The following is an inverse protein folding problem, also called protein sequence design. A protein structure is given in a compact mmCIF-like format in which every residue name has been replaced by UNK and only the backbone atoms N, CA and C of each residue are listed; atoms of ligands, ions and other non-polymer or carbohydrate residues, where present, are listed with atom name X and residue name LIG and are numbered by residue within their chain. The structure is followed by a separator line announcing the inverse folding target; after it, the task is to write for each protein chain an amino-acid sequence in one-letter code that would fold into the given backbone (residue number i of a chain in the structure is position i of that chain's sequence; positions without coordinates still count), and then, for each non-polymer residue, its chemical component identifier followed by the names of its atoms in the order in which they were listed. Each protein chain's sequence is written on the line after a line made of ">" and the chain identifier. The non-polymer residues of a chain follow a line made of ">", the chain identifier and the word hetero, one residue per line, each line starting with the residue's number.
data_IF_978022842766
#
_entry.id   IF_978022842766
#
_cell.length_a   1.000
_cell.length_b   1.000
_cell.length_c   1.000
_cell.angle_alpha   90.00
_cell.angle_beta   90.00
_cell.angle_gamma   90.00
#
_symmetry.space_group_name_H-M   'P 1'
#
loop_
_entity.id
_entity.type
_entity.pdbx_description
1 polymer ?
#
# COMPACT_ATOMS: atom_id res chain seq x y z
N UNK A 1 -2.90 -25.40 29.06
CA UNK A 1 -1.98 -24.38 27.72
C UNK A 1 -0.97 -24.05 29.06
N UNK A 2 0.49 -24.28 28.30
CA UNK A 2 1.19 -24.03 29.41
C UNK A 2 1.57 -22.09 29.47
N UNK A 3 2.15 -21.94 30.33
CA UNK A 3 2.62 -20.24 30.45
C UNK A 3 3.72 -19.68 29.43
N UNK A 4 4.54 -20.48 29.15
CA UNK A 4 5.39 -20.68 27.95
C UNK A 4 5.00 -20.48 26.66
N UNK A 5 3.97 -21.11 26.27
CA UNK A 5 3.38 -21.26 24.94
C UNK A 5 2.71 -19.77 25.26
N UNK A 6 1.64 -19.51 25.88
CA UNK A 6 0.84 -17.93 25.96
C UNK A 6 1.97 -17.37 25.60
N UNK A 7 3.27 -16.91 26.31
CA UNK A 7 4.42 -16.13 26.05
C UNK A 7 4.88 -16.21 24.55
N UNK A 8 5.45 -17.31 24.48
CA UNK A 8 5.71 -17.82 22.70
C UNK A 8 4.61 -17.19 21.50
N UNK A 9 3.27 -17.51 21.77
CA UNK A 9 2.49 -16.79 20.73
C UNK A 9 2.38 -15.42 21.02
N UNK A 10 2.44 -14.76 22.20
CA UNK A 10 2.50 -13.25 22.60
C UNK A 10 3.26 -12.77 21.70
N UNK A 11 4.82 -13.17 21.59
CA UNK A 11 5.90 -12.62 20.85
C UNK A 11 6.27 -13.26 19.63
N UNK A 12 5.14 -13.89 19.60
CA UNK A 12 5.30 -14.00 17.80
C UNK A 12 4.07 -13.20 16.68
N UNK A 13 3.02 -12.99 17.60
CA UNK A 13 2.10 -12.19 16.78
C UNK A 13 2.78 -10.24 16.89
N UNK A 14 3.60 -9.93 18.04
CA UNK A 14 4.36 -8.97 17.93
C UNK A 14 5.15 -8.57 16.68
N UNK A 15 6.22 -9.99 16.84
CA UNK A 15 7.13 -10.13 16.07
C UNK A 15 6.25 -10.04 14.39
N UNK A 16 5.61 -10.95 14.50
CA UNK A 16 4.85 -10.87 13.04
C UNK A 16 4.36 -9.01 12.85
N UNK A 17 3.39 -8.45 13.58
CA UNK A 17 2.75 -7.01 13.37
C UNK A 17 4.38 -5.91 13.33
N UNK A 18 5.50 -6.10 13.90
CA UNK A 18 6.27 -5.41 13.75
C UNK A 18 6.97 -5.63 12.60
N UNK A 19 6.88 -6.92 11.71
CA UNK A 19 7.97 -7.21 10.56
C UNK A 19 7.12 -6.16 9.37
N UNK A 20 5.72 -6.98 9.54
CA UNK A 20 4.71 -6.54 8.99
C UNK A 20 4.43 -4.57 8.29
N UNK A 21 4.43 -4.09 9.70
CA UNK A 21 5.09 -2.86 9.45
C UNK A 21 6.07 -2.42 8.88
N UNK A 22 7.40 -2.82 9.14
CA UNK A 22 8.78 -2.44 8.68
C UNK A 22 8.29 -2.66 7.44
N UNK A 23 8.11 -3.53 6.66
CA UNK A 23 7.82 -3.79 4.94
C UNK A 23 6.84 -2.69 4.55
N UNK A 24 5.67 -2.70 4.93
CA UNK A 24 5.01 -1.26 4.79
C UNK A 24 5.65 -0.26 4.24
N UNK A 25 6.72 0.29 5.24
CA UNK A 25 7.48 1.50 5.33
C UNK A 25 8.46 1.07 4.18
N UNK A 26 9.24 0.14 4.40
CA UNK A 26 10.19 -0.20 3.39
C UNK A 26 9.79 0.06 2.05
N UNK A 27 8.50 -0.72 1.73
CA UNK A 27 7.84 -0.54 0.40
C UNK A 27 7.30 1.38 -0.08
N UNK A 28 6.98 1.53 0.55
CA UNK A 28 6.45 3.16 1.04
C UNK A 28 7.33 3.92 0.54
N UNK A 29 8.70 3.58 1.21
CA UNK A 29 10.16 4.70 0.79
C UNK A 29 11.00 4.71 0.01
N UNK A 30 10.96 3.02 -0.31
CA UNK A 30 11.71 2.53 -1.60
C UNK A 30 10.69 2.87 -3.04
N UNK A 31 9.55 3.08 -2.99
CA UNK A 31 8.21 2.93 -3.99
C UNK A 31 7.43 3.87 -3.89
N UNK A 32 8.09 5.53 -3.48
CA UNK A 32 6.60 6.44 -3.04
C UNK A 32 5.70 6.88 -4.49
N UNK A 33 6.56 6.48 -4.98
CA UNK A 33 5.28 6.82 -6.10
C UNK A 33 4.54 5.89 -6.63
N UNK A 34 5.10 4.85 -6.77
CA UNK A 34 3.58 3.97 -7.06
C UNK A 34 2.83 3.59 -5.86
N UNK A 35 3.05 3.83 -4.38
CA UNK A 35 2.68 4.30 -3.10
C UNK A 35 1.58 5.14 -3.42
N UNK A 36 2.04 6.07 -3.15
CA UNK A 36 1.01 7.36 -3.79
C UNK A 36 0.02 7.44 -4.88
N UNK A 37 0.45 6.51 -5.53
CA UNK A 37 -0.06 5.69 -6.91
C UNK A 37 -1.61 4.98 -6.52
N UNK A 38 -1.32 3.91 -5.59
CA UNK A 38 -2.13 3.35 -5.09
C UNK A 38 -3.01 3.93 -3.79
N UNK A 39 -2.64 5.37 -3.14
CA UNK A 39 -2.94 5.31 -2.34
C UNK A 39 -4.20 6.43 -3.17
N UNK A 40 -4.04 7.08 -3.95
CA UNK A 40 -4.77 7.54 -4.57
C UNK A 40 -6.37 7.11 -5.01
N UNK A 41 -5.85 5.93 -6.04
CA UNK A 41 -6.88 5.03 -6.62
C UNK A 41 -7.35 4.53 -5.45
N UNK A 42 -7.08 4.43 -3.93
CA UNK A 42 -7.90 4.04 -2.89
C UNK A 42 -8.97 4.79 -2.75
N UNK A 43 -8.51 6.29 -2.82
CA UNK A 43 -9.06 7.53 -2.65
C UNK A 43 -10.67 7.70 -3.73
N UNK A 44 -10.30 7.68 -4.89
CA UNK A 44 -11.02 8.24 -5.54
C UNK A 44 -11.97 6.94 -6.72
N UNK A 45 -11.10 5.58 -6.68
CA UNK A 45 -11.25 4.55 -7.76
C UNK A 45 -12.08 3.70 -6.83
N UNK A 46 -12.72 3.55 -5.37
CA UNK A 46 -12.62 2.54 -4.33
C UNK A 46 -13.22 1.04 -5.45
N UNK A 47 -14.77 1.23 -6.11
CA UNK A 47 -15.55 0.12 -6.88
C UNK A 47 -14.08 -0.34 -7.71
N UNK A 48 -13.64 0.23 -8.66
CA UNK A 48 -12.45 -0.47 -9.40
C UNK A 48 -11.54 -0.71 -8.73
N UNK A 49 -11.12 -0.63 -7.55
CA UNK A 49 -9.90 -1.06 -7.11
C UNK A 49 -10.72 -2.72 -5.90
N UNK A 50 -11.57 -2.78 -5.68
CA UNK A 50 -12.59 -3.48 -5.27
C UNK A 50 -12.35 -4.79 -6.28
N UNK A 51 -13.56 -4.01 -7.32
CA UNK A 51 -13.42 -5.45 -8.30
C UNK A 51 -12.01 -5.58 -8.92
N UNK A 52 -11.19 -5.64 -9.26
CA UNK A 52 -9.75 -5.76 -9.69
C UNK A 52 -9.41 -6.68 -8.60
N UNK A 53 -9.64 -6.35 -7.21
CA UNK A 53 -8.80 -6.72 -6.38
C UNK A 53 -9.60 -8.32 -5.73
N UNK A 54 -10.83 -8.10 -6.40
CA UNK A 54 -11.43 -9.58 -6.53
C UNK A 54 -11.80 -10.39 -7.23
N UNK A 55 -11.07 -10.08 -8.44
CA UNK A 55 -10.87 -10.86 -9.61
C UNK A 55 -9.72 -11.52 -9.31
N UNK A 56 -8.32 -10.66 -8.80
CA UNK A 56 -7.40 -10.61 -8.79
C UNK A 56 -6.65 -12.19 -7.49
N UNK A 57 -8.01 -11.75 -6.70
CA UNK A 57 -8.25 -13.12 -5.66
C UNK A 57 -8.73 -14.23 -6.08
N UNK A 58 -9.64 -14.28 -7.00
CA UNK A 58 -10.02 -15.59 -7.49
C UNK A 58 -8.80 -16.13 -8.43
N UNK A 59 -8.38 -15.71 -9.23
CA UNK A 59 -6.81 -15.62 -9.93
C UNK A 59 -5.67 -16.42 -8.86
N UNK A 60 -5.64 -16.10 -7.84
CA UNK A 60 -4.71 -16.31 -6.90
C UNK A 60 -5.04 -17.81 -6.57
N UNK A 61 -6.40 -18.15 -6.45
CA UNK A 61 -7.07 -19.20 -6.04
C UNK A 61 -6.28 -20.62 -7.11
N UNK A 62 -6.21 -19.86 -8.37
CA UNK A 62 -6.09 -20.99 -9.49
C UNK A 62 -4.51 -20.79 -9.27
N UNK A 63 -3.89 -19.45 -8.95
CA UNK A 63 -2.34 -20.38 -8.82
C UNK A 63 -1.65 -21.08 -7.92
N UNK A 64 -2.39 -21.03 -6.72
CA UNK A 64 -2.45 -22.30 -5.73
C UNK A 64 -2.64 -23.77 -5.84
N UNK A 65 -3.69 -23.67 -6.84
CA UNK A 65 -4.31 -24.65 -7.30
C UNK A 65 -2.96 -25.43 -8.40
N UNK A 66 -2.35 -24.32 -9.39
CA UNK A 66 -1.28 -24.34 -9.95
C UNK A 66 0.22 -24.90 -9.24
N UNK A 67 0.43 -24.55 -8.14
CA UNK A 67 1.44 -24.50 -7.12
C UNK A 67 1.38 -25.71 -6.26
N UNK A 68 0.29 -26.17 -6.22
CA UNK A 68 0.02 -27.79 -6.13
C UNK A 68 -0.10 -28.57 -6.38
N UNK A 69 0.13 -28.65 -7.94
CA UNK A 69 0.01 -29.82 -8.78
C UNK A 69 1.41 -30.76 -9.10
N UNK A 70 1.62 -31.77 -9.71
CA UNK A 70 2.49 -32.62 -9.45
C UNK A 70 3.51 -32.26 -10.22
N UNK A 71 3.10 -31.33 -11.33
CA UNK A 71 5.03 -31.02 -12.44
C UNK A 71 5.25 -30.25 -11.94
N UNK A 72 6.98 -30.18 -12.43
CA UNK A 72 8.11 -28.80 -11.62
C UNK A 72 8.09 -28.14 -12.10
N UNK A 73 6.98 -27.72 -13.35
CA UNK A 73 6.40 -26.40 -14.45
C UNK A 73 5.82 -25.48 -13.45
N UNK A 74 4.55 -26.28 -13.61
CA UNK A 74 3.36 -25.81 -12.78
C UNK A 74 3.66 -25.00 -11.25
N UNK A 75 4.70 -25.83 -10.75
CA UNK A 75 5.02 -25.67 -9.55
C UNK A 75 5.57 -24.03 -9.81
N UNK A 76 6.71 -23.97 -10.47
CA UNK A 76 7.26 -22.46 -10.63
C UNK A 76 6.58 -21.75 -10.87
N UNK A 77 5.76 -21.79 -11.89
CA UNK A 77 5.01 -20.87 -12.28
C UNK A 77 3.67 -20.43 -11.40
N UNK A 78 3.03 -21.52 -10.37
CA UNK A 78 2.48 -20.84 -9.40
C UNK A 78 3.04 -20.46 -8.50
N UNK A 79 4.41 -20.92 -7.94
CA UNK A 79 5.17 -19.56 -6.98
C UNK A 79 5.33 -18.34 -7.61
N UNK A 80 5.76 -17.81 -8.98
CA UNK A 80 6.02 -17.16 -9.81
C UNK A 80 4.63 -16.20 -9.59
N UNK A 81 3.71 -16.70 -10.01
CA UNK A 81 2.31 -15.78 -9.50
C UNK A 81 1.97 -15.62 -8.34
N UNK A 82 2.30 -16.61 -7.36
CA UNK A 82 1.99 -15.94 -5.98
C UNK A 82 3.02 -14.86 -5.37
N UNK A 83 4.32 -14.85 -5.52
CA UNK A 83 5.28 -13.86 -5.63
C UNK A 83 4.94 -12.58 -6.09
N UNK A 84 4.35 -12.67 -7.49
CA UNK A 84 3.65 -11.38 -7.97
C UNK A 84 2.64 -10.79 -7.25
N UNK A 85 1.55 -11.45 -6.92
CA UNK A 85 0.33 -11.32 -6.38
C UNK A 85 0.64 -10.38 -4.72
N UNK A 86 2.13 -11.42 -4.42
CA UNK A 86 2.73 -10.79 -2.59
C UNK A 86 2.98 -9.28 -3.08
N UNK A 87 3.76 -8.90 -4.22
CA UNK A 87 4.15 -7.94 -4.22
C UNK A 87 3.13 -6.94 -4.93
N UNK A 88 2.22 -7.24 -5.33
CA UNK A 88 1.08 -6.36 -5.44
C UNK A 88 0.14 -5.95 -3.80
N UNK A 89 0.28 -7.08 -3.21
CA UNK A 89 -0.67 -7.00 -2.47
C UNK A 89 0.06 -6.02 -1.25
N UNK A 90 1.52 -6.22 -0.73
CA UNK A 90 2.27 -5.32 -0.43
C UNK A 90 2.40 -3.93 -0.97
N UNK A 91 2.50 -3.71 -1.92
CA UNK A 91 2.18 -2.03 -2.27
C UNK A 91 0.55 -1.52 -1.87
N UNK A 92 -0.32 -2.26 -2.43
CA UNK A 92 -1.20 -1.82 -2.05
C UNK A 92 -1.59 -1.26 -0.91
N UNK A 93 -1.02 -2.67 -0.20
CA UNK A 93 -1.32 -2.38 1.43
C UNK A 93 -0.29 -1.26 1.89
N UNK A 94 0.66 -0.42 0.87
CA UNK A 94 1.93 0.17 1.65
C UNK A 94 0.96 1.49 1.40
N UNK A 95 0.04 1.48 0.21
CA UNK A 95 -0.63 2.72 -0.09
C UNK A 95 -2.00 2.65 0.96
N UNK A 96 -2.87 2.17 1.64
CA UNK A 96 -3.51 1.85 2.47
C UNK A 96 -3.13 2.62 3.66
N UNK A 97 -1.88 2.19 4.10
CA UNK A 97 -1.15 3.04 5.22
C UNK A 97 -1.19 4.02 5.11
N UNK A 98 -0.64 4.55 3.59
CA UNK A 98 -0.38 6.56 3.51
C UNK A 98 -1.66 6.44 3.68
N UNK A 99 -2.86 6.25 3.58
CA UNK A 99 -4.20 6.73 3.40
C UNK A 99 -4.52 6.57 4.66
N UNK A 100 -4.76 5.66 5.64
CA UNK A 100 -4.81 6.06 7.10
C UNK A 100 -3.96 6.92 7.80
N UNK A 101 -2.71 7.29 7.36
CA UNK A 101 -1.70 8.34 8.13
C UNK A 101 -1.96 9.30 7.87
N UNK A 102 -2.65 9.79 6.49
CA UNK A 102 -3.13 11.41 6.33
C UNK A 102 -4.02 11.68 6.77
N UNK A 103 -5.28 10.40 7.11
CA UNK A 103 -6.44 10.63 7.44
C UNK A 103 -6.33 11.62 9.22
N UNK A 104 -5.01 10.99 9.82
CA UNK A 104 -4.96 12.11 11.23
C UNK A 104 -4.49 12.57 11.14
N UNK A 105 -4.16 13.78 10.30
CA UNK A 105 -3.29 15.27 10.15
C UNK A 105 -4.44 16.02 9.20
N UNK A 106 -4.56 17.07 9.94
CA UNK A 106 -5.02 18.12 9.04
C UNK A 106 -4.58 18.98 8.28
N UNK A 107 -2.78 18.71 7.75
CA UNK A 107 -1.97 19.16 7.33
C UNK A 107 -2.25 18.90 5.48
N UNK A 108 -2.56 19.47 5.05
CA UNK A 108 -2.03 19.27 3.65
C UNK A 108 -1.00 19.31 2.93
N UNK A 109 0.13 18.89 3.87
CA UNK A 109 1.46 18.55 3.37
C UNK A 109 2.08 16.86 2.58
N UNK A 110 3.29 16.60 2.11
CA UNK A 110 3.63 15.89 1.41
C UNK A 110 4.00 14.53 2.34
N UNK A 111 4.06 13.57 2.39
CA UNK A 111 3.59 12.04 3.00
C UNK A 111 5.07 12.29 4.10
N UNK A 112 4.71 12.77 5.29
CA UNK A 112 5.34 12.44 5.95
C UNK A 112 5.89 10.87 7.13
N UNK A 113 7.02 10.74 7.36
CA UNK A 113 7.27 9.60 7.58
C UNK A 113 6.63 9.15 8.96
N UNK A 114 6.09 9.94 10.02
CA UNK A 114 5.58 10.08 10.80
C UNK A 114 3.94 9.88 10.57
N UNK A 115 3.84 10.14 9.84
CA UNK A 115 1.69 9.60 8.94
C UNK A 115 2.24 7.84 8.63
N UNK A 116 3.27 7.70 7.75
CA UNK A 116 2.89 6.19 7.12
C UNK A 116 3.68 5.62 8.58
N UNK A 117 4.44 6.15 9.10
CA UNK A 117 4.11 4.72 10.54
C UNK A 117 3.10 4.63 11.25
N UNK A 118 2.53 5.76 11.54
CA UNK A 118 1.93 5.41 12.39
C UNK A 118 -0.14 5.05 11.53
N UNK A 119 -0.04 5.12 10.07
CA UNK A 119 -0.87 4.50 9.88
C UNK A 119 -0.24 2.84 9.27
N UNK A 120 1.00 2.51 8.99
CA UNK A 120 1.10 1.16 9.12
C UNK A 120 0.87 0.63 10.42
N UNK A 121 1.50 0.90 11.41
CA UNK A 121 0.72 0.62 12.88
C UNK A 121 -0.68 0.44 13.22
N UNK A 122 -1.20 1.06 12.28
CA UNK A 122 -3.15 1.32 12.53
C UNK A 122 -3.47 0.23 11.89
N UNK A 123 -2.86 -0.08 10.44
CA UNK A 123 -2.98 -1.23 9.64
C UNK A 123 -3.39 -2.29 10.33
N UNK A 124 -1.45 -2.67 10.74
CA UNK A 124 -1.02 -3.76 11.65
C UNK A 124 -1.90 -4.44 12.86
N UNK A 125 -2.64 -3.42 13.92
CA UNK A 125 -3.20 -3.14 14.83
C UNK A 125 -4.35 -3.73 14.09
N UNK A 126 -5.51 -3.03 13.69
CA UNK A 126 -6.58 -3.50 12.95
C UNK A 126 -6.75 -4.77 12.35
N UNK A 127 -5.44 -5.28 11.54
CA UNK A 127 -5.19 -6.80 10.81
C UNK A 127 -5.05 -7.79 12.54
N UNK A 128 -4.33 -7.41 13.15
CA UNK A 128 -4.17 -8.13 14.84
C UNK A 128 -5.37 -8.15 15.35
N UNK A 129 -6.26 -7.82 15.70
CA UNK A 129 -7.49 -7.30 16.36
C UNK A 129 -8.67 -9.52 15.99
N UNK A 130 -8.83 -9.84 16.88
CA UNK A 130 -9.45 -11.44 16.53
C UNK A 130 -10.81 -10.76 16.50
N UNK A 131 -11.19 -11.87 15.23
CA UNK A 131 -12.62 -11.96 14.38
C UNK A 131 -12.88 -10.33 13.77
N UNK A 132 -12.92 -9.49 14.21
CA UNK A 132 -13.06 -7.94 13.16
C UNK A 132 -11.91 -8.65 12.47
N UNK A 133 -10.95 -7.96 12.87
CA UNK A 133 -9.51 -8.08 11.94
C UNK A 133 -9.52 -9.43 11.09
N UNK A 134 -9.62 -10.18 11.25
CA UNK A 134 -9.55 -11.73 10.50
C UNK A 134 -10.76 -12.02 9.30
N UNK A 135 -11.64 -11.67 9.19
CA UNK A 135 -12.82 -11.97 8.79
C UNK A 135 -13.60 -11.07 8.44
N UNK A 136 -13.62 -9.73 8.51
CA UNK A 136 -13.81 -8.35 7.83
C UNK A 136 -12.93 -7.53 7.77
N UNK A 137 -11.62 -6.98 8.46
CA UNK A 137 -10.94 -6.07 7.69
C UNK A 137 -10.22 -6.64 7.04
N UNK A 138 -9.15 -7.75 7.40
CA UNK A 138 -8.08 -8.20 6.42
C UNK A 138 -8.60 -8.69 5.14
N UNK A 139 -9.32 -9.38 5.01
CA UNK A 139 -10.14 -10.02 3.52
C UNK A 139 -10.63 -8.40 2.76
N UNK A 140 -11.42 -7.79 3.24
CA UNK A 140 -11.41 -6.54 2.64
C UNK A 140 -9.90 -5.54 2.27
N UNK A 141 -9.30 -5.79 3.32
CA UNK A 141 -7.78 -5.35 3.12
C UNK A 141 -7.20 -5.69 2.19
N UNK A 142 -6.60 -6.51 2.04
CA UNK A 142 -6.60 -7.73 0.32
C UNK A 142 -7.15 -7.57 -0.70
N UNK A 143 -7.84 -7.44 -0.93
CA UNK A 143 -9.27 -6.77 -2.23
C UNK A 143 -8.80 -5.68 -2.64
N UNK A 144 -8.78 -4.79 -1.30
CA UNK A 144 -8.22 -3.18 -1.76
C UNK A 144 -6.84 -3.17 -1.77
N UNK A 145 -5.80 -3.74 -1.37
CA UNK A 145 -4.77 -3.47 -1.76
C UNK A 145 -4.05 -4.48 -3.08
N UNK A 146 -4.47 -5.47 -3.25
CA UNK A 146 -4.34 -6.20 -4.12
C UNK A 146 -4.86 -5.35 -5.85
N UNK A 147 -6.02 -4.58 -5.92
CA UNK A 147 -6.66 -3.80 -6.67
C UNK A 147 -5.93 -2.47 -6.53
N UNK A 148 -5.61 -1.82 -6.04
CA UNK A 148 -5.04 -0.96 -5.66
C UNK A 148 -3.39 -1.30 -5.93
N UNK A 149 -2.79 -2.08 -5.75
CA UNK A 149 -1.20 -2.23 -6.43
C UNK A 149 -1.00 -2.61 -8.02
N UNK A 150 -2.23 -3.04 -8.26
CA UNK A 150 -1.94 -3.45 -9.74
C UNK A 150 -2.45 -2.68 -10.41
N UNK A 151 -3.45 -1.54 -9.87
CA UNK A 151 -3.40 0.18 -10.90
C UNK A 151 -2.42 0.77 -10.71
N UNK A 152 -1.27 0.95 -9.47
CA UNK A 152 -0.30 1.16 -9.04
C UNK A 152 0.79 0.89 -10.09
N UNK A 153 0.70 -0.57 -10.65
CA UNK A 153 1.96 -0.54 -11.52
C UNK A 153 1.53 -0.50 -12.91
N UNK A 154 0.05 -0.09 -13.16
CA UNK A 154 -0.30 -0.03 -14.66
C UNK A 154 0.21 1.06 -15.60
N UNK A 155 0.54 0.99 -16.35
CA UNK A 155 1.89 2.49 -17.00
C UNK A 155 1.11 3.27 -17.49
N UNK A 156 -0.48 3.18 -17.57
CA UNK A 156 -1.40 4.41 -18.26
C UNK A 156 -1.75 5.46 -17.19
N UNK A 157 -1.43 5.38 -15.91
CA UNK A 157 -2.34 5.73 -14.53
C UNK A 157 -0.83 6.53 -13.72
N UNK A 158 0.29 6.89 -14.21
CA UNK A 158 1.21 7.42 -13.40
C UNK A 158 0.86 8.81 -13.85
N UNK A 159 0.14 9.24 -12.08
CA UNK A 159 -0.25 10.72 -11.57
C UNK A 159 0.70 11.53 -12.30
N UNK A 160 0.51 12.32 -12.73
CA UNK A 160 1.03 13.60 -13.67
C UNK A 160 1.61 14.42 -12.38
N UNK A 161 3.26 14.85 -12.67
CA UNK A 161 3.63 15.42 -11.28
C UNK A 161 2.63 16.97 -11.17
N UNK A 162 2.69 17.17 -9.58
CA UNK A 162 1.41 18.23 -9.53
C UNK A 162 2.93 19.52 -10.13
N UNK A 163 1.99 19.90 -10.95
CA UNK A 163 3.16 21.36 -11.88
C UNK A 163 3.16 22.23 -10.99
N UNK A 164 4.78 22.50 -10.54
CA UNK A 164 4.44 23.92 -9.36
C UNK A 164 4.04 24.55 -10.44
N UNK A 165 3.36 25.29 -9.35
CA UNK A 165 2.75 26.54 -9.78
C UNK A 165 4.56 27.46 -10.46
N UNK A 166 3.79 28.63 -11.42
CA UNK A 166 5.51 29.01 -12.31
C UNK A 166 6.17 29.82 -10.67
N UNK A 167 6.96 29.16 -10.87
CA UNK A 167 8.43 30.53 -10.09
C UNK A 167 7.54 31.90 -10.85
N UNK A 168 7.16 32.60 -10.28
CA UNK A 168 6.98 33.86 -10.98
C UNK A 168 8.20 34.40 -10.53
N UNK A 169 9.69 34.23 -10.91
CA UNK A 169 10.43 34.85 -11.32
C UNK A 169 10.15 36.51 -11.17
N UNK A 170 10.69 37.01 -10.15
CA UNK A 170 9.77 38.56 -9.74
C UNK A 170 11.45 39.32 -10.75
N UNK A 171 11.26 39.34 -11.37
CA UNK A 171 11.93 40.58 -13.00
C UNK A 171 10.94 41.09 -12.43
N UNK A 172 10.84 42.24 -11.76
CA UNK A 172 10.28 43.44 -12.24
C UNK A 172 10.74 44.35 -13.33
N UNK A 173 10.89 45.36 -14.22
CA UNK A 173 11.62 45.93 -14.43
C UNK A 173 12.04 46.99 -13.71
N UNK A 174 13.45 47.26 -14.11
CA UNK A 174 14.32 48.37 -13.41
C UNK A 174 13.91 49.51 -14.10
N UNK A 175 13.07 50.32 -12.70
CA UNK A 175 12.53 51.54 -13.34
C UNK A 175 14.03 52.36 -13.11
N UNK A 176 15.14 52.02 -14.71
CA UNK A 176 15.35 53.67 -15.47
C UNK A 176 14.75 54.51 -15.87
N UNK A 177 14.72 55.41 -15.34
CA UNK A 177 14.87 56.81 -16.43
C UNK A 177 13.03 56.76 -16.41
N UNK A 178 12.57 58.39 -15.67
CA UNK A 178 11.55 58.86 -16.20
C UNK A 178 11.69 60.33 -15.67
N UNK A 179 12.82 60.99 -16.07
CA UNK A 179 12.53 62.71 -15.96
C UNK A 179 12.16 63.34 -15.76
N UNK A 180 11.71 64.16 -14.51
CA UNK A 180 11.43 65.63 -14.16
C UNK A 180 12.15 66.42 -13.32
#
# INVERSE_FOLDING_TARGET
>A
MTTAAVQATVVTLLTLMATWTGLLMAVALLLPAATQVAEHHLQTSKVRSFLLGLGLLISIAIGFSLFRAGSPVAKLLGFASLELFGALLVLGAAGIAQLIGRRGEPEVGQPNFRNLLRGSLTLSLAMGFPFIGWFLFAPLAVVFALGAGLLAVWPERRLAPKTLPPVISGGGPTQEGLNH
#
